data_IF_130608352365
#
_entry.id   IF_130608352365
#
_cell.length_a   1.000
_cell.length_b   1.000
_cell.length_c   1.000
_cell.angle_alpha   90.00
_cell.angle_beta   90.00
_cell.angle_gamma   90.00
#
_symmetry.space_group_name_H-M   'P 1'
#
loop_
_entity.id
_entity.type
_entity.pdbx_description
1 polymer ?
#
# COMPACT_ATOMS: atom_id res chain seq x y z
N UNK A 1 19.63 5.68 -10.68
CA UNK A 1 18.06 5.18 -12.25
C UNK A 1 17.44 5.47 -11.01
N UNK A 2 16.23 6.85 -11.24
CA UNK A 2 15.37 7.07 -10.82
C UNK A 2 14.29 6.30 -11.25
N UNK A 3 13.53 4.90 -10.98
CA UNK A 3 12.40 4.27 -11.51
C UNK A 3 11.07 4.74 -11.02
N UNK A 4 10.66 5.65 -11.30
CA UNK A 4 9.32 5.76 -10.73
C UNK A 4 8.46 5.08 -10.68
N UNK A 5 8.87 4.44 -9.46
CA UNK A 5 8.01 3.25 -8.99
C UNK A 5 6.70 3.62 -7.81
N UNK A 6 5.65 3.96 -8.17
CA UNK A 6 4.05 3.66 -7.75
C UNK A 6 4.67 2.18 -6.23
N UNK A 7 5.05 2.72 -5.14
CA UNK A 7 5.33 1.95 -4.28
C UNK A 7 4.09 0.95 -4.55
N UNK A 8 4.19 -0.40 -3.67
CA UNK A 8 3.05 -1.17 -3.47
C UNK A 8 2.72 -1.14 -2.53
N UNK A 9 2.25 0.05 -1.57
CA UNK A 9 2.03 0.19 -0.11
C UNK A 9 0.74 -0.05 -0.52
N UNK A 10 -0.57 0.72 -1.37
CA UNK A 10 -1.76 0.70 -0.99
C UNK A 10 -2.30 -1.17 -1.41
N UNK A 11 -1.51 -1.93 -2.26
CA UNK A 11 -1.79 -3.61 -1.94
C UNK A 11 -1.38 -4.09 -0.12
N UNK A 12 -0.50 -3.67 0.22
CA UNK A 12 -0.42 -4.03 1.36
C UNK A 12 -1.36 -3.76 2.52
N UNK A 13 -1.79 -2.41 2.19
CA UNK A 13 -3.19 -2.18 3.32
C UNK A 13 -4.35 -2.54 2.89
N UNK A 14 -4.38 -2.69 1.49
CA UNK A 14 -6.03 -3.04 0.76
C UNK A 14 -5.75 -4.63 1.42
N UNK A 15 -4.54 -5.00 1.23
CA UNK A 15 -4.70 -7.06 1.59
C UNK A 15 -4.98 -6.94 3.28
N UNK A 16 -4.60 -6.00 3.90
CA UNK A 16 -4.99 -6.13 5.54
C UNK A 16 -6.73 -5.83 5.82
N UNK A 17 -6.22 -4.83 5.10
CA UNK A 17 -8.13 -4.66 5.11
C UNK A 17 -9.07 -5.76 4.88
N UNK A 18 -8.99 -6.33 3.68
CA UNK A 18 -9.07 -7.51 3.43
C UNK A 18 -9.09 -9.07 4.34
N UNK A 19 -7.95 -9.35 5.25
CA UNK A 19 -7.69 -10.11 5.60
C UNK A 19 -6.96 -10.99 4.36
N UNK A 20 -6.47 -10.69 4.05
CA UNK A 20 -5.75 -11.88 3.28
C UNK A 20 -4.34 -11.49 3.01
N UNK A 21 -3.62 -12.53 3.14
CA UNK A 21 -2.37 -12.78 3.70
C UNK A 21 -1.53 -12.38 1.92
N UNK A 22 -0.83 -11.55 2.09
CA UNK A 22 0.20 -11.18 0.44
C UNK A 22 1.44 -11.47 0.70
N UNK A 23 2.67 -12.13 1.25
CA UNK A 23 3.88 -12.37 1.68
C UNK A 23 5.02 -11.68 1.26
N UNK A 24 4.50 -11.91 -0.42
CA UNK A 24 5.30 -11.87 -1.81
C UNK A 24 4.98 -10.27 -1.74
N UNK A 25 4.23 -9.23 -1.77
CA UNK A 25 4.43 -8.46 -1.55
C UNK A 25 5.06 -7.32 -0.68
N UNK A 26 5.07 -7.76 0.65
CA UNK A 26 5.70 -7.60 1.40
C UNK A 26 7.00 -7.98 1.37
N UNK A 27 8.07 -8.79 0.95
CA UNK A 27 9.04 -9.41 0.80
C UNK A 27 9.68 -8.15 -0.32
N UNK A 28 8.48 -7.61 -1.56
CA UNK A 28 9.47 -6.95 -2.41
C UNK A 28 9.06 -5.15 -1.63
N UNK A 29 8.05 -5.31 -1.02
CA UNK A 29 7.97 -3.86 0.01
C UNK A 29 9.65 -3.74 0.97
N UNK A 30 9.92 -4.47 1.38
CA UNK A 30 10.89 -4.80 2.73
C UNK A 30 12.42 -4.25 1.68
N UNK A 31 12.41 -4.80 0.32
CA UNK A 31 13.55 -4.96 -0.24
C UNK A 31 13.74 -3.53 -1.10
N UNK A 32 12.67 -2.80 -1.39
CA UNK A 32 12.53 -2.04 -2.31
C UNK A 32 12.61 -0.60 -1.01
N UNK A 33 12.09 -0.31 -0.16
CA UNK A 33 12.72 0.54 1.14
C UNK A 33 13.59 0.59 1.48
N UNK A 34 14.60 -0.95 1.87
CA UNK A 34 16.17 -1.08 1.55
C UNK A 34 16.75 -0.33 0.66
N UNK A 35 16.67 -0.32 -0.64
CA UNK A 35 17.19 -0.31 -2.04
C UNK A 35 17.05 1.09 -1.88
N UNK A 36 15.73 1.96 -1.85
CA UNK A 36 15.89 3.10 -2.29
C UNK A 36 16.20 4.18 -0.69
N UNK A 37 16.51 3.43 0.58
CA UNK A 37 16.47 4.22 1.47
C UNK A 37 15.11 4.63 2.05
N UNK A 38 14.27 4.38 1.40
CA UNK A 38 12.79 5.50 2.07
C UNK A 38 11.67 4.44 2.18
N UNK A 39 11.31 5.14 3.66
CA UNK A 39 9.75 4.26 4.13
C UNK A 39 8.99 4.26 3.08
N UNK A 40 8.39 3.58 2.22
CA UNK A 40 7.46 3.53 1.49
C UNK A 40 5.91 3.31 2.00
N UNK A 41 5.93 2.85 3.72
CA UNK A 41 4.41 2.76 4.31
C UNK A 41 4.04 3.92 4.63
N UNK A 42 5.00 5.20 4.99
CA UNK A 42 5.08 6.48 5.09
C UNK A 42 5.08 7.34 4.51
N UNK A 43 6.22 7.26 3.14
CA UNK A 43 6.44 8.02 1.98
C UNK A 43 5.47 7.64 0.79
N UNK A 44 4.78 6.65 1.14
CA UNK A 44 4.21 6.15 -0.35
C UNK A 44 2.68 6.38 -0.44
N UNK A 45 1.89 5.97 -1.54
CA UNK A 45 0.71 6.05 -1.72
C UNK A 45 0.11 4.88 -0.32
N UNK A 46 -0.35 5.37 0.43
CA UNK A 46 -1.07 5.09 1.64
C UNK A 46 -2.72 5.24 1.40
N UNK A 47 -3.72 4.23 1.84
CA UNK A 47 -4.93 4.58 2.30
C UNK A 47 -5.13 6.00 3.16
N UNK A 48 -4.40 6.35 4.13
CA UNK A 48 -4.45 7.85 4.65
C UNK A 48 -4.28 8.80 3.48
N UNK A 49 -3.41 9.12 2.67
CA UNK A 49 -3.31 9.52 1.86
C UNK A 49 -4.24 9.41 0.88
N UNK A 50 -5.07 8.83 0.24
CA UNK A 50 -6.12 7.88 -0.30
C UNK A 50 -7.72 8.83 0.09
N UNK A 51 -7.32 9.31 1.60
CA UNK A 51 -8.46 9.25 2.23
C UNK A 51 -9.39 8.16 2.76
N UNK A 52 -9.03 6.97 2.39
CA UNK A 52 -9.56 5.83 3.02
C UNK A 52 -9.29 5.11 4.58
N UNK A 53 -8.82 5.56 4.94
CA UNK A 53 -7.96 4.74 6.26
C UNK A 53 -8.84 4.53 7.39
N UNK A 54 -9.99 5.08 7.16
CA UNK A 54 -11.25 5.12 8.17
C UNK A 54 -12.78 4.64 7.72
N UNK A 55 -12.34 4.35 6.42
CA UNK A 55 -13.22 3.31 5.45
C UNK A 55 -13.27 1.94 5.24
N UNK A 56 -14.33 1.13 5.81
CA UNK A 56 -14.28 -0.43 5.54
C UNK A 56 -14.15 -0.81 4.12
N UNK A 57 -13.72 -1.99 3.90
CA UNK A 57 -13.65 -2.76 2.18
C UNK A 57 -15.35 -2.10 1.51
N UNK A 58 -16.17 -2.61 2.31
CA UNK A 58 -17.76 -2.34 1.28
C UNK A 58 -17.61 -0.65 1.40
N UNK A 59 -17.12 -0.02 2.23
CA UNK A 59 -17.17 1.47 1.81
C UNK A 59 -16.41 2.18 0.96
N UNK A 60 -15.56 1.12 0.67
CA UNK A 60 -14.29 1.71 -0.35
C UNK A 60 -14.93 1.08 -1.84
N UNK A 61 -15.27 0.10 -1.51
CA UNK A 61 -16.30 -0.52 -2.89
C UNK A 61 -17.07 0.51 -3.56
N UNK A 62 -18.31 0.89 -2.49
CA UNK A 62 -19.01 1.73 -2.70
C UNK A 62 -18.59 3.16 -3.29
N UNK A 63 -17.53 4.02 -2.49
CA UNK A 63 -17.16 5.23 -2.95
C UNK A 63 -16.56 5.07 -4.76
N UNK A 64 -15.99 3.66 -5.18
CA UNK A 64 -15.12 3.85 -6.19
C UNK A 64 -16.06 3.18 -7.15
N UNK A 65 -17.33 2.88 -7.53
CA UNK A 65 -18.29 2.19 -8.07
C UNK A 65 -19.54 3.56 -8.61
#
# INVERSE_FOLDING_TARGET
MKVPHQPLNPYTQFSQLAGVNTPIIQAVLTITNAFNRTDYMESGRTLEKMGLAEMTIDQIRQAVS
#
